data_IF_674510746916
#
_entry.id   IF_674510746916
#
_cell.length_a   1.000
_cell.length_b   1.000
_cell.length_c   1.000
_cell.angle_alpha   90.00
_cell.angle_beta   90.00
_cell.angle_gamma   90.00
#
_symmetry.space_group_name_H-M   'P 1'
#
loop_
_entity.id
_entity.type
_entity.pdbx_description
1 polymer ?
#
# COMPACT_ATOMS: atom_id res chain seq x y z
N UNK A 1 1.99 -14.30 33.46
CA UNK A 1 2.02 -13.76 31.96
C UNK A 1 1.28 -12.56 31.80
N UNK A 2 0.21 -12.65 32.08
CA UNK A 2 -1.30 -11.78 31.69
C UNK A 2 -0.71 -10.70 32.54
N UNK A 3 -0.59 -10.36 33.71
CA UNK A 3 -0.61 -8.86 34.00
C UNK A 3 0.31 -7.51 33.04
N UNK A 4 1.31 -8.38 32.33
CA UNK A 4 1.56 -7.51 31.42
C UNK A 4 1.12 -7.01 29.74
N UNK A 5 0.10 -7.40 30.18
CA UNK A 5 -1.21 -7.37 28.85
C UNK A 5 -2.38 -6.13 29.12
N UNK A 6 -2.57 -6.00 30.63
CA UNK A 6 -3.24 -4.70 30.49
C UNK A 6 -2.64 -3.17 30.59
N UNK A 7 -1.42 -2.94 30.36
CA UNK A 7 -1.17 -1.99 29.46
C UNK A 7 -0.54 -1.85 28.88
N UNK A 8 -1.08 -2.60 27.66
CA UNK A 8 -0.60 -2.62 26.42
C UNK A 8 -2.24 -2.55 25.26
N UNK A 9 -1.76 -1.61 24.83
CA UNK A 9 -3.00 -1.75 23.64
C UNK A 9 -3.22 -2.54 22.74
N UNK A 10 -4.25 -3.66 22.85
CA UNK A 10 -4.07 -4.14 21.50
C UNK A 10 -4.69 -3.35 20.18
N UNK A 11 -4.24 -4.20 18.88
CA UNK A 11 -4.68 -3.66 17.72
C UNK A 11 -6.53 -3.28 17.43
N UNK A 12 -6.70 -4.03 18.09
CA UNK A 12 -8.67 -4.05 17.76
C UNK A 12 -9.43 -2.61 18.73
N UNK A 13 -8.72 -2.33 19.77
CA UNK A 13 -9.05 -1.83 20.76
C UNK A 13 -8.01 -0.59 20.33
N UNK A 14 -7.49 -0.49 19.84
CA UNK A 14 -6.32 1.07 19.10
C UNK A 14 -7.47 1.48 17.78
N UNK A 15 -8.09 0.15 16.97
CA UNK A 15 -8.80 0.60 16.16
C UNK A 15 -10.49 1.29 16.29
N UNK A 16 -10.79 0.90 17.23
CA UNK A 16 -11.93 0.72 17.31
C UNK A 16 -12.16 2.14 18.60
N UNK A 17 -11.53 2.25 19.57
CA UNK A 17 -11.42 3.52 20.37
C UNK A 17 -10.88 4.38 20.00
N UNK A 18 -10.05 4.36 19.46
CA UNK A 18 -9.10 5.48 19.05
C UNK A 18 -9.30 5.98 17.35
N UNK A 19 -8.77 5.07 16.43
CA UNK A 19 -8.29 5.61 15.14
C UNK A 19 -9.56 5.69 14.51
N UNK A 20 -10.99 4.67 14.53
CA UNK A 20 -12.13 5.03 13.62
C UNK A 20 -12.99 6.61 14.19
N UNK A 21 -12.48 6.87 16.10
CA UNK A 21 -13.18 7.76 16.67
C UNK A 21 -12.46 8.78 16.31
N UNK A 22 -10.95 9.34 16.17
CA UNK A 22 -10.63 10.35 15.81
C UNK A 22 -10.16 10.62 14.31
N UNK A 23 -10.18 9.74 13.28
CA UNK A 23 -10.41 9.92 11.94
C UNK A 23 -11.38 10.18 11.30
N UNK A 24 -11.49 11.00 10.13
CA UNK A 24 -13.15 11.37 9.22
C UNK A 24 -13.01 9.99 8.43
N UNK A 25 -14.07 9.88 7.93
CA UNK A 25 -13.75 8.19 7.45
C UNK A 25 -13.12 8.90 6.02
N UNK A 26 -13.45 10.16 5.30
CA UNK A 26 -12.79 10.27 4.00
C UNK A 26 -11.55 10.38 3.85
N UNK A 27 -10.62 10.87 4.86
CA UNK A 27 -8.91 11.01 5.15
C UNK A 27 -8.48 9.34 4.70
N UNK A 28 -9.47 8.77 5.95
CA UNK A 28 -9.06 7.21 5.97
C UNK A 28 -8.97 6.37 5.02
N UNK A 29 -10.35 6.62 3.88
CA UNK A 29 -10.49 6.06 2.56
C UNK A 29 -9.48 6.65 1.72
N UNK A 30 -9.02 7.82 1.68
CA UNK A 30 -7.76 8.37 0.90
C UNK A 30 -6.98 8.03 0.71
N UNK A 31 -6.20 7.69 2.59
CA UNK A 31 -5.31 6.76 2.98
C UNK A 31 -4.90 5.29 2.47
N UNK A 32 -6.01 4.82 2.48
CA UNK A 32 -5.94 3.46 2.09
C UNK A 32 -5.90 3.02 0.85
N UNK A 33 -5.92 4.23 -0.11
CA UNK A 33 -5.37 3.69 -1.17
C UNK A 33 -4.12 4.38 -1.81
N UNK A 34 -3.52 3.58 -2.58
CA UNK A 34 -1.81 4.00 -2.82
C UNK A 34 -1.55 4.70 -3.82
N UNK A 35 -2.94 4.78 -4.66
CA UNK A 35 -3.29 5.64 -5.88
C UNK A 35 -3.17 7.28 -5.42
N UNK A 36 -4.71 7.41 -4.92
CA UNK A 36 -5.14 8.73 -4.66
C UNK A 36 -3.52 9.01 -3.38
N UNK A 37 -3.08 8.45 -2.55
CA UNK A 37 -2.75 9.08 -1.72
C UNK A 37 -1.79 9.44 -1.95
N UNK A 38 -0.55 8.94 -3.45
CA UNK A 38 0.72 9.26 -3.86
C UNK A 38 0.23 10.96 -5.01
N UNK A 39 -1.02 10.47 -5.57
CA UNK A 39 -1.76 11.74 -6.14
C UNK A 39 -1.84 13.19 -5.28
N UNK A 40 -2.31 12.78 -4.34
CA UNK A 40 -2.19 13.86 -3.34
C UNK A 40 -1.28 14.23 -2.48
N UNK A 41 0.21 13.46 -2.12
CA UNK A 41 1.27 13.67 -1.89
C UNK A 41 2.44 14.60 -3.01
N UNK A 42 2.21 14.50 -4.50
CA UNK A 42 2.42 14.61 -5.42
C UNK A 42 2.38 15.90 -5.60
N UNK A 43 0.67 16.44 -5.58
CA UNK A 43 0.31 17.66 -6.10
C UNK A 43 0.84 18.48 -4.61
N UNK A 44 0.84 17.86 -3.36
CA UNK A 44 1.60 18.89 -2.37
C UNK A 44 3.29 19.19 -2.38
N UNK A 45 3.82 18.31 -3.42
CA UNK A 45 5.11 18.50 -3.65
C UNK A 45 6.16 17.64 -2.84
N UNK A 46 5.62 16.57 -2.06
CA UNK A 46 5.93 15.91 -1.29
C UNK A 46 6.38 14.33 -2.48
N UNK A 47 7.67 14.20 -2.24
CA UNK A 47 8.21 13.34 -3.15
C UNK A 47 7.51 11.98 -2.78
N UNK A 48 7.61 10.90 -3.91
CA UNK A 48 6.90 9.81 -3.52
C UNK A 48 7.84 9.34 -5.06
N UNK A 49 8.07 7.24 -4.33
CA UNK A 49 8.63 6.40 -5.59
C UNK A 49 7.48 6.76 -6.90
N UNK A 50 7.90 6.64 -7.90
CA UNK A 50 7.63 6.75 -9.58
C UNK A 50 6.43 5.40 -9.71
N UNK A 51 5.39 5.59 -10.00
CA UNK A 51 4.56 4.41 -10.72
C UNK A 51 4.82 4.28 -12.32
N UNK A 52 5.26 3.40 -12.75
CA UNK A 52 5.34 2.61 -13.86
C UNK A 52 4.17 2.11 -14.36
N UNK A 53 3.15 1.82 -13.87
CA UNK A 53 1.73 1.42 -13.86
C UNK A 53 1.12 1.60 -12.85
N UNK A 54 -0.34 1.40 -13.18
CA UNK A 54 -1.94 1.02 -12.70
C UNK A 54 -2.54 0.47 -13.49
N UNK A 55 -2.85 -0.75 -13.23
CA UNK A 55 -4.02 -1.83 -13.84
C UNK A 55 -5.42 -1.87 -13.20
N UNK A 56 -6.40 -2.19 -13.81
CA UNK A 56 -7.45 -2.57 -13.54
C UNK A 56 -8.06 -4.02 -13.51
N UNK A 57 -7.57 -4.41 -14.57
CA UNK A 57 -7.53 -6.14 -14.73
C UNK A 57 -6.69 -6.99 -15.03
N UNK A 58 -6.90 -8.15 -14.84
CA UNK A 58 -5.47 -8.82 -15.05
C UNK A 58 -5.31 -8.93 -16.76
N UNK A 59 -5.77 -8.83 -17.71
CA UNK A 59 -5.76 -8.51 -19.03
C UNK A 59 -5.05 -7.30 -18.91
N UNK A 60 -4.95 -6.33 -18.73
CA UNK A 60 -4.03 -4.91 -18.55
C UNK A 60 -2.57 -5.45 -17.77
N UNK A 61 -2.60 -6.17 -16.93
CA UNK A 61 -1.38 -7.26 -16.96
C UNK A 61 -0.29 -8.17 -18.03
N UNK A 62 -1.42 -8.49 -18.81
CA UNK A 62 -1.19 -9.98 -19.91
C UNK A 62 -0.31 -8.54 -20.90
N UNK A 63 -0.78 -8.07 -21.41
CA UNK A 63 -0.43 -6.92 -22.27
C UNK A 63 0.11 -5.69 -22.43
N UNK A 64 0.68 -5.71 -20.93
CA UNK A 64 1.92 -4.81 -20.34
C UNK A 64 3.02 -5.07 -21.11
N UNK A 65 4.13 -3.92 -21.65
CA UNK A 65 5.50 -3.93 -21.82
C UNK A 65 6.21 -3.76 -20.21
N UNK A 66 6.56 -4.96 -20.45
CA UNK A 66 7.30 -5.52 -19.13
C UNK A 66 8.99 -4.91 -19.11
N UNK A 67 8.93 -3.80 -20.17
CA UNK A 67 10.46 -3.30 -20.33
C UNK A 67 10.71 -2.25 -19.16
N UNK A 68 10.95 -2.86 -17.72
CA UNK A 68 11.00 -2.12 -16.57
C UNK A 68 12.36 -2.06 -16.15
N UNK A 69 12.62 -1.09 -15.21
CA UNK A 69 14.30 -1.36 -14.84
C UNK A 69 14.20 -2.96 -14.04
N UNK A 70 15.30 -3.52 -13.58
CA UNK A 70 15.70 -4.30 -12.99
C UNK A 70 15.01 -4.80 -11.56
N UNK A 71 14.68 -3.78 -11.13
CA UNK A 71 14.02 -3.90 -10.19
C UNK A 71 12.72 -2.86 -9.84
N UNK A 72 11.43 -3.23 -9.52
CA UNK A 72 10.33 -2.63 -8.95
C UNK A 72 9.38 -3.63 -8.40
N UNK A 73 8.79 -2.97 -7.89
CA UNK A 73 7.57 -3.97 -7.05
C UNK A 73 6.08 -3.68 -7.97
N UNK A 74 5.84 -4.96 -7.54
CA UNK A 74 4.33 -5.13 -8.47
C UNK A 74 3.17 -5.16 -7.36
N UNK A 75 2.06 -4.34 -6.21
CA UNK A 75 1.54 -4.45 -5.27
C UNK A 75 0.24 -4.25 -5.33
N UNK A 76 -0.86 -5.07 -4.88
CA UNK A 76 -2.60 -4.89 -4.99
C UNK A 76 -2.62 -3.94 -4.37
N UNK A 77 -3.54 -3.12 -4.41
CA UNK A 77 -4.40 -1.95 -3.85
C UNK A 77 -4.95 -2.45 -2.82
N UNK A 78 -5.55 -3.14 -2.55
CA UNK A 78 -6.00 -3.43 -1.59
C UNK A 78 -5.09 -4.57 -0.28
N UNK A 79 -3.94 -4.64 -0.23
CA UNK A 79 -3.38 -5.45 0.52
C UNK A 79 -3.04 -4.75 1.55
N UNK A 80 -2.85 -5.46 2.55
CA UNK A 80 -2.63 -5.03 4.14
C UNK A 80 -1.39 -6.11 4.89
N UNK A 81 -0.50 -5.35 5.51
CA UNK A 81 0.61 -6.26 6.08
C UNK A 81 1.82 -6.81 5.77
N UNK A 82 1.66 -6.20 3.82
CA UNK A 82 2.76 -6.78 3.01
C UNK A 82 2.28 -8.10 2.06
N UNK A 83 1.02 -8.65 2.63
CA UNK A 83 0.13 -9.16 1.49
C UNK A 83 0.02 -8.99 0.08
N UNK A 84 0.59 -9.55 -0.80
CA UNK A 84 0.32 -9.80 -2.40
C UNK A 84 1.61 -8.75 -2.86
N UNK A 85 2.21 -8.20 -1.54
CA UNK A 85 3.46 -7.53 -2.66
C UNK A 85 4.73 -8.74 -3.05
N UNK A 86 4.73 -8.17 -4.94
CA UNK A 86 5.68 -9.00 -5.62
C UNK A 86 6.69 -7.82 -5.67
N UNK A 87 8.21 -8.47 -5.60
CA UNK A 87 9.14 -7.88 -5.63
C UNK A 87 10.08 -8.33 -7.09
N UNK A 88 10.12 -7.72 -7.32
CA UNK A 88 11.18 -7.87 -8.93
C UNK A 88 12.35 -7.91 -8.28
N UNK A 89 13.91 -8.42 -8.85
CA UNK A 89 15.02 -8.24 -8.61
C UNK A 89 15.60 -8.44 -9.87
N UNK A 90 16.65 -7.87 -10.06
CA UNK A 90 17.45 -8.29 -11.15
C UNK A 90 16.72 -9.31 -12.65
N UNK A 91 17.23 -9.41 -13.67
CA UNK A 91 16.49 -10.49 -14.81
C UNK A 91 17.69 -11.20 -14.74
N UNK A 92 17.28 -12.83 -14.85
CA UNK A 92 17.52 -14.27 -14.53
C UNK A 92 17.40 -14.31 -16.44
N UNK A 93 18.55 -13.63 -17.04
CA UNK A 93 18.79 -13.71 -18.27
C UNK A 93 19.69 -15.15 -18.73
N UNK A 94 19.45 -16.07 -18.86
CA UNK A 94 19.58 -17.13 -19.86
C UNK A 94 19.83 -16.77 -21.27
#
# INVERSE_FOLDING_TARGET
MWERFRTILGVNRRNLEILDRQNPRGPVLLAGSKLQTKELLTAQGVPVPQTYAAFRSRYDLHVFDWNLPDEFVLKPSGGWGGGGIMVAVGRNGA
#
